data_IF_290169967812
#
_entry.id   IF_290169967812
#
_cell.length_a   1.000
_cell.length_b   1.000
_cell.length_c   1.000
_cell.angle_alpha   90.00
_cell.angle_beta   90.00
_cell.angle_gamma   90.00
#
_symmetry.space_group_name_H-M   'P 1'
#
loop_
_entity.id
_entity.type
_entity.pdbx_description
1 polymer ?
#
# COMPACT_ATOMS: atom_id res chain seq x y z
N UNK A 1 26.48 -5.85 -21.44
CA UNK A 1 26.08 -5.99 -20.40
C UNK A 1 24.61 -6.47 -20.10
N UNK A 2 24.40 -8.28 -19.69
CA UNK A 2 23.17 -9.17 -19.53
C UNK A 2 21.97 -8.31 -19.00
N UNK A 3 20.76 -8.41 -20.14
CA UNK A 3 19.60 -7.83 -19.98
C UNK A 3 19.09 -9.05 -18.58
N UNK A 4 19.42 -9.59 -18.64
CA UNK A 4 19.21 -11.01 -17.79
C UNK A 4 19.05 -10.70 -16.25
N UNK A 5 20.56 -10.58 -16.16
CA UNK A 5 20.93 -9.80 -14.82
C UNK A 5 20.38 -8.62 -14.14
N UNK A 6 20.28 -7.86 -15.23
CA UNK A 6 19.25 -6.30 -14.76
C UNK A 6 18.24 -6.19 -13.99
N UNK A 7 17.11 -7.54 -14.44
CA UNK A 7 16.14 -8.28 -13.85
C UNK A 7 16.21 -8.86 -13.31
N UNK A 8 17.14 -9.42 -12.66
CA UNK A 8 17.36 -10.16 -11.44
C UNK A 8 17.56 -9.17 -10.06
N UNK A 9 18.32 -8.29 -10.44
CA UNK A 9 19.08 -6.77 -9.22
C UNK A 9 17.51 -6.47 -9.43
N UNK A 10 16.82 -6.29 -10.09
CA UNK A 10 15.49 -5.36 -9.82
C UNK A 10 14.31 -5.94 -8.58
N UNK A 11 14.77 -7.41 -8.15
CA UNK A 11 13.81 -7.84 -7.09
C UNK A 11 14.58 -7.69 -6.17
N UNK A 12 16.17 -7.14 -5.62
CA UNK A 12 16.58 -7.12 -4.68
C UNK A 12 15.60 -6.03 -3.46
N UNK A 13 15.81 -6.16 -2.48
CA UNK A 13 15.39 -5.37 -1.18
C UNK A 13 15.73 -3.73 -1.47
N UNK A 14 14.68 -3.05 -2.18
CA UNK A 14 14.97 -1.39 -2.19
C UNK A 14 14.79 -1.87 -4.07
N UNK A 15 14.61 -2.83 -5.22
CA UNK A 15 14.38 -2.68 -6.35
C UNK A 15 13.21 -1.96 -6.58
N UNK A 16 13.24 -1.58 -7.90
CA UNK A 16 11.73 -1.27 -8.29
C UNK A 16 10.75 -1.74 -7.92
N UNK A 17 11.20 -3.40 -8.87
CA UNK A 17 9.98 -4.43 -8.56
C UNK A 17 9.51 -5.43 -7.05
N UNK A 18 10.67 -5.10 -6.68
CA UNK A 18 10.36 -5.35 -5.57
C UNK A 18 9.17 -5.03 -4.62
N UNK A 19 9.54 -3.45 -4.62
CA UNK A 19 8.45 -2.53 -3.93
C UNK A 19 7.02 -2.73 -4.43
N UNK A 20 7.11 -2.76 -6.22
CA UNK A 20 5.45 -3.18 -6.69
C UNK A 20 4.58 -4.41 -6.01
N UNK A 21 5.72 -5.35 -6.16
CA UNK A 21 5.32 -6.59 -5.57
C UNK A 21 4.93 -6.85 -4.32
N UNK A 22 5.45 -5.78 -3.38
CA UNK A 22 5.11 -5.82 -1.86
C UNK A 22 4.23 -4.92 -1.86
N UNK A 23 3.62 -3.82 -3.21
CA UNK A 23 2.59 -2.86 -2.68
C UNK A 23 1.35 -3.46 -2.66
N UNK A 24 1.76 -4.57 -4.11
CA UNK A 24 0.16 -5.36 -4.81
C UNK A 24 -0.19 -6.11 -3.62
N UNK A 25 0.79 -6.87 -2.51
CA UNK A 25 0.64 -7.96 -1.61
C UNK A 25 -0.12 -6.89 -0.56
N UNK A 26 0.74 -5.97 -0.35
CA UNK A 26 -0.16 -4.92 0.59
C UNK A 26 -1.62 -4.65 0.47
N UNK A 27 -1.61 -4.25 -0.83
CA UNK A 27 -3.17 -3.96 -1.20
C UNK A 27 -4.40 -5.17 -1.39
N UNK A 28 -3.76 -6.89 -1.89
CA UNK A 28 -4.31 -7.68 -1.36
C UNK A 28 -5.21 -8.30 -0.21
N UNK A 29 -3.71 -7.84 1.56
CA UNK A 29 -4.16 -7.83 2.31
C UNK A 29 -5.07 -6.90 3.11
N UNK A 30 -4.99 -5.34 2.38
CA UNK A 30 -6.09 -4.69 2.96
C UNK A 30 -7.23 -4.74 2.24
N UNK A 31 -7.32 -5.19 1.14
CA UNK A 31 -8.74 -5.03 0.67
C UNK A 31 -9.36 -6.04 1.25
N UNK A 32 -8.90 -7.17 1.19
CA UNK A 32 -9.85 -8.14 1.35
C UNK A 32 -10.09 -8.36 3.04
N UNK A 33 -9.19 -7.84 3.68
CA UNK A 33 -8.96 -8.22 5.38
C UNK A 33 -8.38 -9.59 5.95
N UNK A 34 -7.14 -9.86 5.27
CA UNK A 34 -6.75 -10.94 5.64
C UNK A 34 -5.31 -10.73 6.30
N UNK A 35 -5.34 -11.92 7.38
CA UNK A 35 -4.33 -11.72 8.64
C UNK A 35 -2.89 -11.07 7.95
N UNK A 36 -2.01 -10.15 8.24
CA UNK A 36 -0.55 -10.36 8.16
C UNK A 36 0.12 -11.32 8.17
N UNK A 37 -0.23 -12.78 8.95
CA UNK A 37 0.43 -14.29 8.91
C UNK A 37 0.56 -14.72 8.03
N UNK A 38 -0.58 -14.17 7.04
CA UNK A 38 -0.64 -15.08 5.38
C UNK A 38 0.78 -15.19 4.69
N UNK A 39 1.76 -14.13 5.44
CA UNK A 39 3.03 -14.15 4.75
C UNK A 39 3.88 -15.63 5.25
N UNK A 40 3.90 -15.97 6.51
CA UNK A 40 4.31 -17.07 6.44
C UNK A 40 3.77 -18.37 6.53
N UNK A 41 2.79 -18.44 6.17
CA UNK A 41 2.21 -19.54 5.72
C UNK A 41 2.88 -20.07 4.39
N UNK A 42 3.00 -21.13 4.77
CA UNK A 42 4.07 -22.56 4.13
C UNK A 42 3.04 -22.71 2.44
N UNK A 43 1.68 -22.61 2.39
CA UNK A 43 0.90 -22.35 1.29
C UNK A 43 1.05 -21.42 0.06
N UNK A 44 1.24 -20.41 1.00
CA UNK A 44 1.31 -19.12 0.16
C UNK A 44 2.71 -18.56 -0.38
N UNK A 45 3.88 -19.07 0.44
CA UNK A 45 4.86 -19.09 -0.06
C UNK A 45 5.20 -19.76 -1.15
N UNK A 46 4.47 -21.20 -1.23
CA UNK A 46 4.66 -22.34 -2.64
C UNK A 46 4.06 -21.66 -3.41
N UNK A 47 2.97 -20.96 -3.17
CA UNK A 47 2.37 -20.03 -4.84
C UNK A 47 3.34 -19.37 -5.09
N UNK A 48 3.15 -18.40 -4.19
CA UNK A 48 4.57 -16.69 -4.04
C UNK A 48 5.91 -17.16 -4.74
N UNK A 49 6.51 -18.88 -4.96
CA UNK A 49 7.14 -19.58 -5.63
C UNK A 49 7.23 -19.42 -6.72
N UNK A 50 5.93 -20.43 -6.60
CA UNK A 50 5.63 -20.67 -8.32
C UNK A 50 5.53 -19.42 -9.55
N UNK A 51 4.85 -18.71 -8.82
CA UNK A 51 4.54 -16.99 -9.74
C UNK A 51 5.98 -16.12 -10.21
N UNK A 52 6.74 -16.21 -8.97
CA UNK A 52 7.60 -15.13 -9.19
C UNK A 52 8.96 -15.63 -8.06
N UNK A 53 9.93 -16.79 -8.55
CA UNK A 53 10.99 -17.51 -8.11
C UNK A 53 11.88 -16.19 -7.27
N UNK A 54 11.82 -14.98 -7.88
CA UNK A 54 13.29 -13.95 -7.37
C UNK A 54 12.73 -13.24 -6.34
N UNK A 55 11.32 -13.13 -5.95
CA UNK A 55 10.62 -12.15 -4.83
C UNK A 55 10.78 -12.66 -3.68
N UNK A 56 12.11 -12.30 -2.73
CA UNK A 56 11.82 -12.88 -1.16
C UNK A 56 11.02 -11.77 -0.49
N UNK A 57 9.82 -13.18 -0.17
CA UNK A 57 8.43 -12.49 0.84
C UNK A 57 8.75 -12.02 1.75
N UNK A 58 8.37 -10.91 2.44
CA UNK A 58 8.73 -9.91 3.48
C UNK A 58 8.28 -10.46 4.05
N UNK A 59 8.89 -10.91 5.84
CA UNK A 59 8.47 -11.16 6.98
C UNK A 59 7.49 -10.58 7.89
N UNK A 60 6.26 -10.76 8.40
CA UNK A 60 5.11 -10.37 9.15
C UNK A 60 5.53 -8.80 9.55
N UNK A 61 6.56 -8.95 10.01
CA UNK A 61 7.01 -7.72 11.30
C UNK A 61 7.75 -6.51 10.33
N UNK A 62 8.06 -6.47 9.18
CA UNK A 62 8.54 -6.19 7.70
C UNK A 62 7.47 -5.56 7.28
N UNK A 63 6.16 -6.04 6.90
CA UNK A 63 4.93 -5.76 6.09
C UNK A 63 4.09 -4.93 7.28
N UNK A 64 4.20 -5.12 8.97
CA UNK A 64 3.78 -4.89 9.55
C UNK A 64 4.02 -2.89 9.69
N UNK A 65 5.54 -2.86 10.05
CA UNK A 65 6.35 -1.40 9.19
C UNK A 65 5.82 -0.86 8.09
N UNK A 66 6.13 -1.13 7.32
CA UNK A 66 5.08 -0.73 5.88
C UNK A 66 3.86 -0.53 5.83
N UNK A 67 2.92 -1.36 6.17
CA UNK A 67 1.69 -0.84 6.46
C UNK A 67 1.62 0.13 7.73
N UNK A 68 1.83 0.57 8.50
CA UNK A 68 2.03 1.39 9.54
C UNK A 68 2.19 2.53 8.81
N UNK A 69 3.36 2.57 7.72
CA UNK A 69 4.14 3.72 7.03
C UNK A 69 3.42 4.24 6.58
N UNK A 70 2.48 4.09 5.88
CA UNK A 70 1.80 4.10 4.49
C UNK A 70 -0.10 4.07 5.00
N UNK A 71 -0.22 3.76 6.72
CA UNK A 71 -1.20 4.56 7.31
C UNK A 71 -0.87 5.90 7.96
N UNK A 72 0.26 5.82 8.02
CA UNK A 72 0.55 7.52 8.56
C UNK A 72 0.33 8.38 7.61
N UNK A 73 0.91 8.10 6.60
CA UNK A 73 0.80 9.01 5.42
C UNK A 73 -0.52 9.42 4.60
N UNK A 74 -1.27 8.10 4.80
CA UNK A 74 -2.49 8.65 4.31
C UNK A 74 -3.69 9.14 5.20
N UNK A 75 -3.06 9.01 6.34
CA UNK A 75 -4.06 9.47 7.52
C UNK A 75 -3.62 11.04 7.77
N UNK A 76 -2.59 11.87 7.36
CA UNK A 76 -2.15 12.79 7.25
C UNK A 76 -2.64 13.54 5.79
N UNK A 77 -2.74 12.90 5.30
CA UNK A 77 -3.42 13.06 3.76
C UNK A 77 -4.86 13.22 4.25
N UNK A 78 -5.73 12.73 4.43
CA UNK A 78 -7.04 12.21 5.03
C UNK A 78 -6.94 14.07 5.95
N UNK A 79 -6.50 13.94 6.76
CA UNK A 79 -6.29 15.08 8.01
C UNK A 79 -6.56 16.39 7.50
N UNK A 80 -5.33 16.67 6.00
CA UNK A 80 -5.51 18.23 5.07
C UNK A 80 -6.82 18.12 4.30
N UNK A 81 -6.87 16.93 4.03
CA UNK A 81 -8.53 17.21 3.43
C UNK A 81 -9.50 17.20 4.11
N UNK A 82 -9.41 16.90 5.55
CA UNK A 82 -10.78 17.53 5.88
C UNK A 82 -10.45 18.54 6.70
N UNK A 83 -9.70 19.05 6.70
CA UNK A 83 -9.37 20.68 7.30
C UNK A 83 -9.63 22.10 5.94
N UNK A 84 -9.49 21.28 4.72
CA UNK A 84 -9.87 22.22 3.53
C UNK A 84 -11.32 21.88 3.80
N UNK A 85 -12.10 21.19 3.97
CA UNK A 85 -13.52 20.80 3.72
C UNK A 85 -13.98 21.31 5.24
N UNK A 86 -14.59 22.38 5.56
CA UNK A 86 -15.20 22.77 6.58
C UNK A 86 -16.30 22.78 6.92
N UNK A 87 -17.30 21.91 6.10
CA UNK A 87 -18.10 21.74 5.91
C UNK A 87 -18.72 20.34 7.03
N UNK A 88 -17.56 19.41 6.95
CA UNK A 88 -17.26 18.08 7.11
C UNK A 88 -17.29 18.06 9.15
N UNK A 89 -16.96 19.30 9.37
CA UNK A 89 -15.93 19.01 10.83
C UNK A 89 -17.51 19.83 12.03
N UNK A 90 -17.38 20.85 11.61
CA UNK A 90 -18.71 21.89 12.41
C UNK A 90 -20.26 20.75 11.73
N UNK A 91 -20.62 20.04 12.56
CA UNK A 91 -22.25 19.58 12.50
C UNK A 91 -23.32 20.97 13.02
N UNK A 92 -23.89 20.73 11.40
CA UNK A 92 -25.00 21.87 11.33
C UNK A 92 -25.05 23.19 10.67
N UNK A 93 -24.90 23.46 9.86
CA UNK A 93 -25.54 24.62 9.59
C UNK A 93 -24.71 25.68 9.19
N UNK A 94 -23.91 26.02 7.98
CA UNK A 94 -23.83 27.51 6.75
C UNK A 94 -22.33 26.93 6.51
N UNK A 95 -22.49 26.34 4.95
CA UNK A 95 -22.34 26.59 3.98
C UNK A 95 -22.33 27.97 3.88
N UNK A 96 -21.19 29.23 3.86
CA UNK A 96 -21.72 30.71 3.01
C UNK A 96 -21.15 30.08 1.67
N UNK A 97 -20.36 29.09 1.03
CA UNK A 97 -20.42 28.89 -0.67
C UNK A 97 -21.39 28.43 -1.58
N UNK A 98 -22.09 29.18 -2.51
CA UNK A 98 -23.00 27.97 -3.02
C UNK A 98 -22.21 26.74 -4.31
N UNK A 99 -23.14 25.71 -3.35
CA UNK A 99 -23.16 24.36 -3.59
C UNK A 99 -22.82 24.79 -5.63
N UNK A 100 -21.98 24.45 -6.31
CA UNK A 100 -22.61 24.29 -8.09
C UNK A 100 -22.33 26.09 -8.85
N UNK A 101 -21.34 25.85 -9.67
CA UNK A 101 -21.21 26.78 -11.43
C UNK A 101 -19.86 26.70 -11.24
N UNK A 102 -19.58 26.06 -12.69
CA UNK A 102 -18.27 26.40 -13.31
C UNK A 102 -17.86 25.00 -13.90
N UNK A 103 -17.72 24.37 -14.86
CA UNK A 103 -18.60 24.15 -16.13
C UNK A 103 -18.24 22.82 -16.48
#
# INVERSE_FOLDING_TARGET
MDRCLNNASSFTRGGTRYEECTNALMYAIAKDNMPLSVTERPGFRAFVRKVQPNYKLPSEPTLTKKLDGKHKELKLQIKQEIKDAPCLIRGVARCPTPCLSTV
#
